data_IF_356657531445
#
_entry.id   IF_356657531445
#
_cell.length_a   1.000
_cell.length_b   1.000
_cell.length_c   1.000
_cell.angle_alpha   90.00
_cell.angle_beta   90.00
_cell.angle_gamma   90.00
#
_symmetry.space_group_name_H-M   'P 1'
#
loop_
_entity.id
_entity.type
_entity.pdbx_description
1 polymer ?
#
# COMPACT_ATOMS: atom_id res chain seq x y z
N UNK A 1 21.30 -14.97 0.98
CA UNK A 1 20.13 -14.03 0.87
C UNK A 1 19.52 -14.45 2.31
N UNK A 2 19.42 -13.02 3.10
CA UNK A 2 18.65 -13.34 4.62
C UNK A 2 17.25 -13.16 4.35
N UNK A 3 16.20 -14.20 4.77
CA UNK A 3 14.16 -14.02 4.85
C UNK A 3 14.34 -13.74 6.05
N UNK A 4 14.58 -13.38 7.17
CA UNK A 4 13.90 -13.31 8.76
C UNK A 4 15.42 -12.93 9.16
N UNK A 5 15.39 -12.07 10.25
CA UNK A 5 16.26 -11.74 11.61
C UNK A 5 15.64 -11.77 12.82
N UNK A 6 15.92 -12.26 13.62
CA UNK A 6 15.44 -12.21 15.35
C UNK A 6 16.79 -11.72 16.27
N UNK A 7 16.34 -10.87 17.03
CA UNK A 7 17.33 -10.40 17.67
C UNK A 7 16.86 -9.11 18.98
N UNK A 8 17.63 -8.53 19.87
CA UNK A 8 17.35 -7.67 20.74
C UNK A 8 17.29 -6.05 19.44
N UNK A 9 16.64 -5.20 20.13
CA UNK A 9 16.87 -4.03 19.64
C UNK A 9 18.03 -3.42 19.95
N UNK A 10 19.37 -2.90 19.43
CA UNK A 10 19.94 -1.80 19.94
C UNK A 10 20.22 -0.94 19.62
N UNK A 11 19.60 0.08 18.21
CA UNK A 11 19.27 1.57 18.72
C UNK A 11 18.30 1.43 17.39
N UNK A 12 18.08 2.79 17.35
CA UNK A 12 16.84 3.53 16.11
C UNK A 12 17.98 4.47 15.22
N UNK A 13 17.64 4.70 14.23
CA UNK A 13 17.67 5.80 13.49
C UNK A 13 16.79 6.34 12.54
N UNK A 14 16.67 7.40 11.47
CA UNK A 14 15.37 8.03 11.41
C UNK A 14 14.71 7.11 9.99
N UNK A 15 15.93 5.93 9.60
CA UNK A 15 15.35 5.44 8.46
C UNK A 15 15.67 3.81 8.76
N UNK A 16 16.22 3.42 9.45
CA UNK A 16 16.90 2.12 9.94
C UNK A 16 17.05 1.68 11.50
N UNK A 17 17.69 0.46 11.86
CA UNK A 17 17.34 0.28 12.77
C UNK A 17 18.22 -0.62 13.05
N UNK A 18 19.75 -0.86 14.34
CA UNK A 18 20.39 -1.93 14.48
C UNK A 18 20.12 -3.16 15.25
N UNK A 19 20.33 -3.96 14.63
CA UNK A 19 19.15 -5.47 15.56
C UNK A 19 20.76 -6.47 15.98
N UNK A 20 20.67 -6.69 17.33
CA UNK A 20 21.57 -7.32 17.57
C UNK A 20 21.34 -9.10 17.21
N UNK A 21 21.58 -9.88 16.82
CA UNK A 21 21.38 -10.92 16.50
C UNK A 21 22.77 -12.08 17.16
N UNK A 22 22.89 -12.28 18.54
CA UNK A 22 24.03 -12.96 19.10
C UNK A 22 25.36 -12.41 18.77
N UNK A 23 25.37 -11.07 18.84
CA UNK A 23 26.50 -10.19 18.77
C UNK A 23 27.01 -9.43 17.96
N UNK A 24 26.06 -9.62 16.75
CA UNK A 24 26.14 -9.21 15.41
C UNK A 24 24.69 -8.03 15.54
N UNK A 25 25.70 -7.06 14.92
CA UNK A 25 24.37 -5.72 14.76
C UNK A 25 24.16 -5.73 13.30
N UNK A 26 23.05 -6.08 12.82
CA UNK A 26 22.69 -5.49 11.31
C UNK A 26 21.69 -4.53 11.21
N UNK A 27 22.37 -3.41 10.37
CA UNK A 27 21.19 -2.50 10.21
C UNK A 27 20.45 -2.63 9.10
N UNK A 28 19.17 -2.74 9.38
CA UNK A 28 17.62 -3.12 9.14
C UNK A 28 17.07 -1.84 8.45
N UNK A 29 16.79 -1.61 7.18
CA UNK A 29 15.90 -0.31 6.64
C UNK A 29 14.58 -0.96 6.87
N UNK A 30 13.97 0.08 7.75
CA UNK A 30 12.50 -0.35 8.18
C UNK A 30 11.55 1.24 7.75
N UNK A 31 9.98 0.98 7.47
CA UNK A 31 9.55 1.94 7.88
C UNK A 31 8.85 2.79 9.42
N UNK A 32 8.84 4.24 9.24
CA UNK A 32 8.59 4.59 10.40
C UNK A 32 7.37 3.87 11.18
N UNK A 33 6.17 3.32 9.59
CA UNK A 33 4.99 2.40 10.29
C UNK A 33 5.95 1.31 10.96
N UNK A 34 7.42 0.06 10.41
CA UNK A 34 7.16 -1.30 10.81
C UNK A 34 8.19 -0.78 12.14
N UNK A 35 8.87 0.16 12.06
CA UNK A 35 9.58 0.40 14.03
C UNK A 35 8.29 1.03 14.58
N UNK A 36 7.53 1.56 14.75
CA UNK A 36 6.54 1.47 15.28
C UNK A 36 5.73 0.46 15.85
N UNK A 37 6.00 -0.88 15.38
CA UNK A 37 5.16 -2.30 15.80
C UNK A 37 6.17 -3.11 16.24
N UNK A 38 7.62 -2.88 16.46
CA UNK A 38 8.61 -3.78 16.67
C UNK A 38 9.18 -3.52 18.04
N UNK A 39 8.65 -2.74 18.66
CA UNK A 39 9.21 -2.18 20.38
C UNK A 39 10.27 -1.18 20.87
N UNK A 40 10.86 -1.30 21.47
CA UNK A 40 12.13 -0.29 21.71
C UNK A 40 13.47 -0.74 22.15
N UNK A 41 14.89 -0.15 22.27
CA UNK A 41 15.72 -0.72 22.15
C UNK A 41 15.45 -0.74 23.48
N UNK A 42 16.21 -2.19 23.92
CA UNK A 42 16.14 -3.69 24.96
C UNK A 42 15.21 -4.69 24.31
N UNK A 43 14.24 -4.36 23.68
CA UNK A 43 13.41 -5.44 23.30
C UNK A 43 13.88 -6.64 22.47
N UNK A 44 12.98 -7.92 22.75
CA UNK A 44 13.25 -8.58 21.50
C UNK A 44 12.71 -8.34 20.31
N UNK A 45 12.98 -8.42 18.88
CA UNK A 45 12.41 -7.75 18.12
C UNK A 45 12.60 -9.12 17.19
N UNK A 46 11.65 -9.65 15.84
CA UNK A 46 11.52 -10.43 14.79
C UNK A 46 11.07 -9.44 13.33
N UNK A 47 11.73 -9.58 12.47
CA UNK A 47 11.62 -8.86 10.91
C UNK A 47 11.91 -9.68 10.23
N UNK A 48 10.85 -9.43 9.07
CA UNK A 48 11.11 -10.66 7.65
C UNK A 48 11.82 -9.56 6.94
N UNK A 49 12.79 -10.16 6.09
CA UNK A 49 13.89 -9.37 5.65
C UNK A 49 13.55 -9.47 4.12
N UNK A 50 14.08 -8.96 3.11
CA UNK A 50 14.75 -8.66 1.97
C UNK A 50 15.49 -8.57 1.78
N UNK A 51 16.77 -8.73 0.93
CA UNK A 51 18.06 -8.65 0.97
C UNK A 51 18.48 -7.99 -0.21
N UNK A 52 18.63 -6.78 -0.68
CA UNK A 52 18.65 -6.01 -2.23
C UNK A 52 20.66 -6.31 -2.07
N UNK A 53 20.75 -7.03 -3.08
CA UNK A 53 22.11 -7.06 -3.09
C UNK A 53 22.53 -6.21 -4.83
N UNK A 54 23.90 -5.64 -4.28
CA UNK A 54 24.51 -4.70 -5.56
C UNK A 54 25.96 -5.14 -5.36
N UNK A 55 26.71 -4.42 -6.84
CA UNK A 55 27.95 -4.94 -6.99
C UNK A 55 28.58 -4.16 -5.40
N UNK A 56 28.04 -3.02 -5.18
CA UNK A 56 28.52 -1.91 -4.28
C UNK A 56 27.96 -2.11 -2.83
N UNK A 57 27.33 -2.86 -2.90
CA UNK A 57 26.55 -2.81 -1.48
C UNK A 57 25.18 -4.15 -1.30
N UNK A 58 25.16 -4.57 -0.10
CA UNK A 58 23.92 -5.47 0.67
C UNK A 58 23.00 -4.60 1.57
N UNK A 59 22.18 -4.32 0.97
CA UNK A 59 21.09 -3.26 1.96
C UNK A 59 19.50 -4.53 2.61
N UNK A 60 19.73 -4.27 3.56
CA UNK A 60 18.26 -5.26 4.26
C UNK A 60 16.69 -3.93 4.46
N UNK A 61 16.08 -4.48 3.84
CA UNK A 61 14.73 -4.12 4.07
C UNK A 61 14.06 -4.90 5.31
N UNK A 62 13.63 -4.47 6.08
CA UNK A 62 12.61 -5.27 7.06
C UNK A 62 11.10 -4.98 7.13
N UNK A 63 10.57 -5.63 7.25
CA UNK A 63 9.24 -5.60 7.39
C UNK A 63 8.52 -6.26 8.90
N UNK A 64 7.57 -5.67 9.16
CA UNK A 64 6.81 -6.20 10.76
C UNK A 64 5.67 -7.11 10.25
N UNK A 65 4.98 -7.07 9.03
CA UNK A 65 4.28 -7.87 8.88
C UNK A 65 4.57 -8.47 7.48
N UNK A 66 3.75 -9.75 6.99
CA UNK A 66 4.07 -10.02 5.61
C UNK A 66 3.58 -9.75 4.89
N UNK A 67 2.54 -8.86 4.98
CA UNK A 67 1.57 -8.16 3.82
C UNK A 67 2.71 -7.11 3.01
N UNK A 68 2.82 -6.12 4.23
CA UNK A 68 4.17 -4.67 3.74
C UNK A 68 5.38 -5.13 2.93
N UNK A 69 5.70 -6.80 2.93
CA UNK A 69 6.96 -7.42 2.66
C UNK A 69 6.19 -8.07 0.69
N UNK A 70 5.32 -9.00 0.76
CA UNK A 70 4.71 -9.05 -0.40
C UNK A 70 4.74 -7.50 -1.07
N UNK A 71 4.02 -6.95 -0.35
CA UNK A 71 3.45 -4.95 -1.20
C UNK A 71 4.98 -4.81 -2.17
N UNK A 72 6.48 -4.91 -0.90
CA UNK A 72 7.68 -4.56 -1.63
C UNK A 72 8.10 -4.88 -3.14
N UNK A 73 7.83 -6.56 -2.78
CA UNK A 73 8.65 -7.33 -3.83
C UNK A 73 7.87 -7.02 -5.14
N UNK A 74 6.19 -7.15 -4.64
CA UNK A 74 5.35 -6.55 -5.99
C UNK A 74 5.60 -5.14 -6.74
N UNK A 75 6.26 -3.93 -5.75
CA UNK A 75 6.04 -3.14 -6.37
C UNK A 75 7.19 -3.34 -6.97
N UNK A 76 8.61 -3.62 -6.39
CA UNK A 76 9.99 -3.91 -7.06
C UNK A 76 10.04 -4.46 -8.58
N UNK A 77 8.94 -5.48 -8.70
CA UNK A 77 8.63 -5.96 -9.62
C UNK A 77 8.50 -5.00 -10.97
N UNK A 78 7.81 -4.18 -10.85
CA UNK A 78 7.34 -2.98 -11.79
C UNK A 78 8.86 -2.46 -12.33
N UNK A 79 8.66 -2.37 -13.82
CA UNK A 79 9.79 -1.83 -14.53
C UNK A 79 9.83 -0.24 -14.01
N UNK A 80 11.32 -0.02 -13.35
CA UNK A 80 11.46 1.04 -13.15
C UNK A 80 11.71 1.51 -12.13
N UNK A 81 11.15 0.79 -10.94
CA UNK A 81 10.75 0.31 -9.30
C UNK A 81 12.28 0.07 -8.46
N UNK A 82 13.18 0.51 -7.97
CA UNK A 82 13.99 0.04 -7.38
C UNK A 82 13.57 -0.21 -6.16
N UNK A 83 14.40 -0.89 -5.33
CA UNK A 83 14.54 -0.91 -3.97
C UNK A 83 13.69 0.54 -2.90
N UNK A 84 14.82 1.43 -3.73
CA UNK A 84 14.70 2.50 -2.58
C UNK A 84 13.16 3.02 -2.96
N UNK A 85 12.85 2.97 -3.95
CA UNK A 85 11.16 3.64 -4.23
C UNK A 85 9.97 2.97 -3.74
N UNK A 86 10.29 1.62 -3.84
CA UNK A 86 9.35 0.57 -3.57
C UNK A 86 9.26 0.85 -2.08
N UNK A 87 10.39 0.85 -1.39
CA UNK A 87 10.33 1.14 0.39
C UNK A 87 9.51 2.59 0.65
N UNK A 88 9.69 3.92 -0.37
CA UNK A 88 9.39 5.12 -0.12
C UNK A 88 7.89 4.75 -0.06
N UNK A 89 7.72 4.12 -1.44
CA UNK A 89 6.00 4.14 -1.49
C UNK A 89 5.49 3.22 -0.23
N UNK A 90 5.72 2.38 1.02
CA UNK A 90 5.31 1.80 1.69
C UNK A 90 5.64 2.45 2.91
N UNK A 91 6.57 3.44 2.54
CA UNK A 91 6.63 4.79 3.97
C UNK A 91 5.44 5.29 4.02
N UNK A 92 4.72 5.93 2.79
CA UNK A 92 4.05 6.84 2.39
C UNK A 92 2.46 6.32 2.18
N UNK A 93 2.22 5.16 1.87
CA UNK A 93 1.15 4.48 1.31
C UNK A 93 1.26 2.66 2.12
N UNK A 94 0.04 2.24 3.37
CA UNK A 94 -0.06 1.27 3.67
C UNK A 94 -0.32 0.43 2.83
N UNK A 95 -0.32 -1.38 2.93
CA UNK A 95 -1.01 -1.77 1.71
C UNK A 95 -2.07 -1.60 2.04
N UNK A 96 -3.34 -1.78 2.67
CA UNK A 96 -4.29 -1.71 2.13
C UNK A 96 -4.97 -0.33 1.14
N UNK A 97 -4.20 1.01 1.71
CA UNK A 97 -4.27 2.09 0.76
C UNK A 97 -3.64 2.26 0.16
N UNK A 98 -2.48 1.41 -0.33
CA UNK A 98 -2.04 1.07 -2.08
C UNK A 98 -2.81 0.42 -2.75
N UNK A 99 -4.11 -0.53 -2.33
CA UNK A 99 -4.76 -1.35 -2.66
C UNK A 99 -5.73 -0.38 -3.19
N UNK A 100 -6.36 0.41 -1.80
CA UNK A 100 -7.09 1.21 -2.89
C UNK A 100 -6.85 2.10 -3.94
N UNK A 101 -5.59 2.73 -3.71
CA UNK A 101 -5.13 3.59 -4.94
C UNK A 101 -4.42 3.35 -6.01
N UNK A 102 -4.35 1.91 -6.13
CA UNK A 102 -4.38 1.10 -7.33
C UNK A 102 -5.81 0.92 -7.95
N UNK A 103 -6.48 0.48 -7.00
CA UNK A 103 -8.07 -0.07 -7.37
C UNK A 103 -8.83 1.84 -8.32
N UNK A 104 -8.25 3.01 -7.35
CA UNK A 104 -8.95 4.06 -7.48
C UNK A 104 -8.12 4.77 -8.88
N UNK A 105 -7.15 4.20 -9.64
CA UNK A 105 -6.28 4.53 -9.86
C UNK A 105 -5.80 6.46 -9.70
N UNK A 106 -5.54 6.44 -8.46
CA UNK A 106 -5.07 7.80 -7.83
C UNK A 106 -3.37 7.70 -7.90
N UNK A 107 -3.15 9.15 -8.82
CA UNK A 107 -1.37 8.77 -9.00
C UNK A 107 -1.16 9.75 -7.98
N UNK A 108 -2.00 10.54 -7.52
CA UNK A 108 -1.50 11.61 -6.76
C UNK A 108 -0.66 11.31 -5.15
N UNK A 109 -1.40 10.22 -5.05
CA UNK A 109 -0.96 8.97 -3.87
C UNK A 109 0.30 8.64 -4.05
N UNK A 110 0.57 8.00 -5.04
CA UNK A 110 2.06 7.60 -5.48
C UNK A 110 2.55 8.75 -5.50
N UNK A 111 2.65 9.33 -5.65
CA UNK A 111 3.53 10.89 -6.28
C UNK A 111 4.15 11.73 -4.77
N UNK A 112 3.59 11.13 -3.76
CA UNK A 112 4.31 11.41 -2.35
C UNK A 112 5.31 10.75 -2.21
N UNK A 113 5.63 9.63 -2.65
CA UNK A 113 7.04 8.69 -2.11
C UNK A 113 7.88 9.57 -2.75
N UNK A 114 8.91 9.75 -2.40
CA UNK A 114 10.43 10.23 -2.74
C UNK A 114 10.92 9.24 -4.10
N UNK A 115 11.85 9.34 -5.74
CA UNK A 115 11.68 8.98 -6.53
C UNK A 115 10.67 8.48 -7.29
N UNK A 116 9.51 8.90 -6.83
CA UNK A 116 8.24 8.74 -7.81
C UNK A 116 7.59 9.28 -8.28
N UNK A 117 7.70 9.74 -9.68
CA UNK A 117 7.68 11.19 -10.66
C UNK A 117 6.26 10.47 -11.41
N UNK A 118 5.34 11.50 -11.83
CA UNK A 118 4.18 11.22 -12.46
C UNK A 118 4.13 9.64 -13.39
N UNK A 119 4.93 9.81 -14.23
CA UNK A 119 5.43 9.10 -15.25
C UNK A 119 5.15 7.48 -15.03
N UNK A 120 6.23 7.17 -13.81
CA UNK A 120 6.16 5.47 -12.89
C UNK A 120 4.89 5.72 -12.13
N UNK A 121 4.62 6.69 -11.63
CA UNK A 121 3.03 6.40 -10.69
C UNK A 121 2.03 5.90 -11.73
N UNK A 122 2.27 6.25 -12.61
CA UNK A 122 0.70 5.85 -13.93
C UNK A 122 1.21 4.42 -14.21
N UNK A 123 2.52 3.90 -14.57
CA UNK A 123 3.18 2.33 -14.82
C UNK A 123 2.48 1.57 -13.62
N UNK A 124 2.71 2.11 -12.97
CA UNK A 124 2.88 1.40 -10.88
C UNK A 124 1.48 1.05 -10.94
N UNK A 125 0.06 2.11 -11.53
CA UNK A 125 -1.08 1.98 -11.47
C UNK A 125 -1.51 0.85 -12.32
N UNK A 126 -1.49 0.88 -13.57
CA UNK A 126 -1.81 0.03 -14.87
C UNK A 126 -1.04 -1.18 -14.56
N UNK A 127 0.28 -1.44 -14.25
CA UNK A 127 0.68 -3.07 -14.33
C UNK A 127 0.39 -3.96 -12.94
N UNK A 128 -0.08 -3.04 -11.53
CA UNK A 128 0.00 -3.47 -10.53
C UNK A 128 -2.16 -3.65 -10.74
N UNK A 129 -3.03 -2.91 -11.19
CA UNK A 129 -4.27 -2.90 -11.91
C UNK A 129 -5.29 -4.62 -11.58
N UNK A 130 -4.32 -5.64 -12.44
CA UNK A 130 -3.97 -6.64 -12.81
C UNK A 130 -4.21 -7.48 -11.27
N UNK A 131 -2.90 -7.39 -11.07
CA UNK A 131 -2.06 -7.83 -9.78
C UNK A 131 -2.43 -7.93 -8.20
N UNK A 132 -3.06 -6.67 -8.23
CA UNK A 132 -3.20 -5.87 -7.13
C UNK A 132 -4.38 -7.35 -6.34
N UNK A 133 -5.54 -7.37 -7.14
CA UNK A 133 -6.62 -8.29 -6.35
C UNK A 133 -6.10 -9.71 -6.55
N UNK A 134 -4.77 -9.92 -6.83
CA UNK A 134 -4.15 -11.22 -6.11
C UNK A 134 -3.35 -11.52 -5.37
N UNK A 135 -3.42 -10.20 -3.95
CA UNK A 135 -2.64 -10.35 -2.86
C UNK A 135 -3.98 -10.43 -1.72
N UNK A 136 -4.84 -10.22 -1.61
CA UNK A 136 -5.90 -10.18 -1.09
C UNK A 136 -5.78 -12.06 -1.00
N UNK A 137 -5.90 -12.03 0.43
CA UNK A 137 -6.07 -11.99 1.72
C UNK A 137 -5.18 -12.36 2.91
N UNK A 138 -4.42 -12.32 3.44
CA UNK A 138 -3.46 -12.99 4.86
C UNK A 138 -4.01 -12.44 6.21
N UNK A 139 -4.73 -11.27 5.90
CA UNK A 139 -5.58 -10.76 7.46
C UNK A 139 -5.80 -9.60 7.33
N UNK A 140 -7.86 -9.69 7.76
CA UNK A 140 -8.37 -8.46 8.02
C UNK A 140 -9.22 -8.04 6.92
N UNK A 141 -9.79 -8.87 6.01
CA UNK A 141 -11.63 -8.09 5.67
C UNK A 141 -12.09 -9.98 5.53
N UNK A 142 -13.29 -10.16 6.40
CA UNK A 142 -13.85 -11.05 6.39
C UNK A 142 -14.66 -10.73 5.08
N UNK A 143 -14.71 -11.67 4.48
CA UNK A 143 -15.48 -11.92 3.15
C UNK A 143 -16.63 -11.12 2.65
N UNK A 144 -16.25 -10.58 1.46
CA UNK A 144 -16.92 -10.14 0.60
C UNK A 144 -16.23 -11.09 -1.06
N UNK A 145 -17.23 -11.86 -1.41
CA UNK A 145 -16.59 -12.66 -2.80
C UNK A 145 -16.51 -11.80 -3.89
N UNK A 146 -15.24 -10.94 -4.29
CA UNK A 146 -15.04 -10.27 -5.20
C UNK A 146 -14.60 -10.83 -6.72
N UNK A 147 -15.06 -12.19 -7.32
CA UNK A 147 -15.54 -13.21 -8.05
C UNK A 147 -16.48 -12.62 -9.12
N UNK A 148 -17.39 -12.08 -8.97
CA UNK A 148 -18.34 -11.54 -9.98
C UNK A 148 -18.10 -10.23 -10.72
N UNK A 149 -17.18 -9.63 -11.58
CA UNK A 149 -17.23 -8.74 -12.34
C UNK A 149 -16.97 -8.75 -13.69
N UNK A 150 -16.93 -9.74 -14.20
CA UNK A 150 -17.07 -9.45 -16.10
C UNK A 150 -18.29 -9.38 -16.69
N UNK A 151 -18.87 -8.28 -16.26
CA UNK A 151 -20.12 -7.78 -17.37
C UNK A 151 -20.46 -5.86 -16.95
N UNK A 152 -20.87 -5.06 -17.60
CA UNK A 152 -21.44 -4.07 -17.89
C UNK A 152 -20.11 -2.80 -18.23
N UNK A 153 -20.57 -2.53 -19.86
CA UNK A 153 -19.92 -1.26 -20.23
C UNK A 153 -21.12 0.06 -19.89
N UNK A 154 -21.43 0.25 -19.00
CA UNK A 154 -22.59 1.36 -19.01
C UNK A 154 -22.67 1.58 -17.24
N UNK A 155 -22.62 0.89 -16.36
CA UNK A 155 -22.45 1.14 -14.55
C UNK A 155 -21.14 2.37 -14.22
N UNK A 156 -20.01 1.82 -15.11
CA UNK A 156 -19.18 2.40 -15.14
C UNK A 156 -18.81 4.00 -14.93
N UNK A 157 -19.79 4.21 -15.90
CA UNK A 157 -20.05 5.89 -16.15
C UNK A 157 -20.73 6.56 -14.71
N UNK A 158 -21.93 6.15 -14.34
CA UNK A 158 -22.35 6.26 -13.31
C UNK A 158 -21.43 6.61 -11.81
N UNK A 159 -20.49 5.09 -12.13
CA UNK A 159 -19.63 5.49 -10.57
C UNK A 159 -18.49 6.55 -10.59
N UNK A 160 -17.96 6.50 -11.88
CA UNK A 160 -16.65 7.85 -12.32
C UNK A 160 -17.60 8.68 -12.63
N UNK A 161 -18.85 9.31 -12.63
CA UNK A 161 -19.23 10.37 -12.26
C UNK A 161 -19.63 10.65 -11.00
N UNK A 162 -20.03 9.83 -9.95
CA UNK A 162 -20.31 10.20 -8.52
C UNK A 162 -18.62 10.49 -8.26
N UNK A 163 -17.23 9.73 -8.46
CA UNK A 163 -16.26 9.87 -8.03
C UNK A 163 -15.92 11.18 -8.07
N UNK A 164 -15.73 12.05 -9.47
CA UNK A 164 -15.29 13.07 -10.27
C UNK A 164 -16.21 14.12 -9.38
N UNK A 165 -17.47 13.62 -8.80
CA UNK A 165 -18.32 14.95 -7.76
C UNK A 165 -17.87 14.88 -6.65
N UNK A 166 -17.23 13.81 -5.86
CA UNK A 166 -16.61 14.02 -4.66
C UNK A 166 -15.37 14.71 -4.48
N UNK A 167 -14.50 14.28 -6.14
CA UNK A 167 -12.96 15.43 -5.95
C UNK A 167 -13.86 16.64 -6.09
N UNK A 168 -13.98 16.80 -6.77
CA UNK A 168 -14.60 18.09 -7.01
C UNK A 168 -15.24 18.86 -5.68
N UNK A 169 -16.05 18.29 -4.86
CA UNK A 169 -16.08 18.65 -3.50
C UNK A 169 -14.31 18.68 -2.68
N UNK A 170 -13.98 18.28 -3.00
CA UNK A 170 -12.31 18.28 -2.23
C UNK A 170 -11.87 17.34 -1.65
N UNK A 171 -12.39 15.97 -1.96
CA UNK A 171 -12.21 14.74 -1.42
C UNK A 171 -11.26 14.00 -2.09
N UNK A 172 -10.47 12.78 -1.40
CA UNK A 172 -9.29 12.45 -2.29
C UNK A 172 -9.70 11.87 -3.15
N UNK A 173 -9.17 11.15 -4.17
CA UNK A 173 -9.51 10.01 -5.03
C UNK A 173 -9.77 8.74 -4.60
N UNK A 174 -8.62 8.28 -3.93
CA UNK A 174 -9.17 7.19 -2.81
C UNK A 174 -10.13 6.98 -2.24
N UNK A 175 -10.37 8.12 -1.41
CA UNK A 175 -11.91 8.31 -0.28
C UNK A 175 -13.28 8.17 -1.47
N UNK A 176 -13.16 8.79 -2.38
CA UNK A 176 -14.19 8.97 -3.15
C UNK A 176 -14.68 7.53 -3.98
N UNK A 177 -13.43 7.14 -4.13
CA UNK A 177 -13.68 5.39 -4.92
C UNK A 177 -14.15 4.45 -3.94
N UNK A 178 -13.62 4.83 -2.58
CA UNK A 178 -14.18 3.75 -1.71
C UNK A 178 -15.26 4.29 -0.86
N UNK A 179 -16.05 5.13 -1.32
CA UNK A 179 -17.65 5.82 -0.21
C UNK A 179 -18.33 5.55 -1.36
N UNK A 180 -18.25 5.87 -2.85
CA UNK A 180 -18.98 5.09 -4.21
C UNK A 180 -19.02 3.70 -4.27
N UNK A 181 -18.07 2.92 -4.50
CA UNK A 181 -17.96 1.18 -3.67
C UNK A 181 -19.14 0.61 -3.22
N UNK A 182 -18.73 1.74 -1.48
CA UNK A 182 -19.94 1.13 -0.71
C UNK A 182 -21.31 1.57 -0.89
N UNK A 183 -21.59 2.53 -1.54
CA UNK A 183 -22.60 3.20 -1.84
C UNK A 183 -23.53 2.83 -3.20
N UNK A 184 -22.76 2.02 -3.79
CA UNK A 184 -23.32 0.85 -4.81
C UNK A 184 -24.32 0.38 -4.43
N UNK A 185 -23.53 -0.76 -3.13
CA UNK A 185 -24.54 -1.54 -2.63
C UNK A 185 -25.86 -1.23 -2.04
N UNK A 186 -26.31 0.11 -1.66
CA UNK A 186 -27.09 0.39 -0.78
C UNK A 186 -28.17 1.46 -1.86
N UNK A 187 -27.53 1.67 -3.25
CA UNK A 187 -28.16 2.68 -4.55
C UNK A 187 -28.94 1.94 -5.37
N UNK A 188 -30.16 2.97 -5.88
CA UNK A 188 -30.92 2.24 -6.94
C UNK A 188 -30.65 3.37 -8.17
N UNK A 189 -29.54 2.50 -8.67
CA UNK A 189 -28.60 3.10 -9.82
C UNK A 189 -28.90 4.65 -10.36
N UNK A 190 -29.27 5.30 -9.63
CA UNK A 190 -28.97 6.93 -9.82
C UNK A 190 -28.19 7.69 -8.84
N UNK A 191 -27.28 8.65 -9.93
CA UNK A 191 -26.20 9.40 -10.12
C UNK A 191 -26.41 10.45 -8.50
N UNK A 192 -27.53 11.02 -8.38
CA UNK A 192 -27.53 11.63 -7.43
C UNK A 192 -27.91 10.81 -6.32
N UNK A 193 -28.38 9.96 -6.23
CA UNK A 193 -28.69 9.43 -4.44
C UNK A 193 -27.36 8.49 -4.36
N UNK A 194 -26.62 7.65 -5.46
CA UNK A 194 -25.05 7.47 -5.08
C UNK A 194 -24.19 8.52 -4.49
N UNK A 195 -24.19 9.59 -4.70
CA UNK A 195 -23.29 10.58 -4.41
C UNK A 195 -24.30 10.93 -2.74
N UNK A 196 -25.45 11.12 -2.17
CA UNK A 196 -25.95 11.28 -1.24
C UNK A 196 -25.13 10.20 -0.32
N UNK A 197 -25.14 9.07 -0.80
CA UNK A 197 -24.95 8.03 -0.28
C UNK A 197 -23.62 7.66 0.13
N UNK A 198 -22.53 8.04 -0.57
CA UNK A 198 -21.05 8.04 -0.64
C UNK A 198 -20.92 8.82 0.15
N UNK A 199 -21.61 10.70 -0.13
CA UNK A 199 -21.64 11.64 1.18
C UNK A 199 -21.87 11.28 2.90
N UNK A 200 -22.69 10.09 2.67
CA UNK A 200 -22.68 9.80 4.32
C UNK A 200 -21.87 8.89 4.84
N UNK A 201 -21.26 8.02 3.76
CA UNK A 201 -20.32 7.19 3.84
C UNK A 201 -18.99 7.82 4.62
N UNK A 202 -18.71 9.30 3.69
CA UNK A 202 -17.28 9.68 3.82
C UNK A 202 -17.35 10.42 5.21
N UNK A 203 -18.96 10.92 5.95
CA UNK A 203 -19.17 11.84 7.42
C UNK A 203 -19.58 10.77 8.21
N UNK A 204 -19.50 9.52 8.27
CA UNK A 204 -19.99 8.14 9.49
C UNK A 204 -17.99 7.80 9.84
#
# INVERSE_FOLDING_TARGET
>A
MIGKLSGIIDSFDSNFLILDVQGVGYQVHASNRTLSKIGQPGDPASLLIDTNVREDAITLYGFADKAEQEWFRLLTSVQGVGAKAGFAILAVCSPEQLTTAIMAQDKAMLTRADGVGPKLATRILTELKDKAGKIDLGQAVKATNYNDVVSQSEETGLDQDAVSALINLGYSRSDAFTAVSRAKAKANDNLQDLIRIALKELSA
#
